data_IF_038730908560
#
_entry.id   IF_038730908560
#
_cell.length_a   1.000
_cell.length_b   1.000
_cell.length_c   1.000
_cell.angle_alpha   90.00
_cell.angle_beta   90.00
_cell.angle_gamma   90.00
#
_symmetry.space_group_name_H-M   'P 1'
#
loop_
_entity.id
_entity.type
_entity.pdbx_description
1 polymer ?
#
# COMPACT_ATOMS: atom_id res chain seq x y z
N UNK A 1 18.45 -8.70 12.30
CA UNK A 1 19.73 -10.31 12.79
C UNK A 1 18.85 -10.59 13.52
N UNK A 2 18.15 -11.83 14.05
CA UNK A 2 17.20 -12.42 14.84
C UNK A 2 18.12 -13.90 15.34
N UNK A 3 18.74 -14.00 16.35
CA UNK A 3 19.40 -15.17 16.57
C UNK A 3 18.99 -16.07 17.78
N UNK A 4 18.19 -17.13 17.45
CA UNK A 4 17.94 -18.09 18.69
C UNK A 4 18.58 -19.11 19.39
N UNK A 5 19.29 -19.72 20.10
CA UNK A 5 20.59 -20.05 20.57
C UNK A 5 19.88 -20.81 22.30
N UNK A 6 20.77 -21.44 22.55
CA UNK A 6 20.66 -22.36 24.00
C UNK A 6 20.93 -21.01 25.43
N UNK A 7 19.82 -20.95 26.51
CA UNK A 7 19.70 -19.57 26.53
C UNK A 7 19.72 -18.18 26.50
N UNK A 8 18.95 -18.07 25.35
CA UNK A 8 18.14 -16.85 25.22
C UNK A 8 18.40 -16.76 23.39
N UNK A 9 17.46 -15.98 23.07
CA UNK A 9 17.25 -14.96 21.84
C UNK A 9 18.00 -13.41 21.91
N UNK A 10 17.69 -12.95 20.85
CA UNK A 10 19.07 -11.50 20.77
C UNK A 10 18.02 -11.14 19.17
N UNK A 11 17.34 -10.08 19.42
CA UNK A 11 17.19 -9.16 17.93
C UNK A 11 17.77 -7.92 18.00
N UNK A 12 18.56 -7.71 17.02
CA UNK A 12 19.12 -6.97 16.45
C UNK A 12 18.25 -5.90 15.23
N UNK A 13 18.27 -5.02 15.49
CA UNK A 13 18.07 -4.04 14.35
C UNK A 13 18.52 -2.62 13.85
N UNK A 14 18.59 -2.17 12.97
CA UNK A 14 18.93 -0.67 13.31
C UNK A 14 18.42 0.26 13.49
N UNK A 15 17.10 0.27 13.26
CA UNK A 15 16.07 1.12 13.52
C UNK A 15 14.80 0.23 14.03
N UNK A 16 13.98 0.74 14.88
CA UNK A 16 12.77 0.49 15.36
C UNK A 16 11.71 -0.31 14.92
N UNK A 17 11.79 -0.10 13.65
CA UNK A 17 10.91 -0.62 12.51
C UNK A 17 11.89 -2.01 12.25
N UNK A 18 12.58 -1.85 11.69
CA UNK A 18 13.13 -3.17 11.57
C UNK A 18 13.03 -4.92 12.70
N UNK A 19 12.62 -3.84 13.58
CA UNK A 19 12.83 -4.64 15.25
C UNK A 19 11.30 -5.16 15.37
N UNK A 20 10.22 -3.87 14.77
CA UNK A 20 8.79 -4.86 15.49
C UNK A 20 8.75 -5.52 14.03
N UNK A 21 9.23 -5.93 12.58
CA UNK A 21 9.44 -6.77 11.57
C UNK A 21 9.66 -7.99 12.14
N UNK A 22 11.22 -8.24 12.76
CA UNK A 22 11.93 -9.17 13.90
C UNK A 22 10.92 -9.85 14.93
N UNK A 23 10.08 -8.77 15.35
CA UNK A 23 9.52 -9.66 16.35
C UNK A 23 8.27 -10.47 15.78
N UNK A 24 7.96 -9.86 14.61
CA UNK A 24 6.72 -10.24 13.99
C UNK A 24 7.45 -12.05 13.56
N UNK A 25 8.83 -11.84 12.91
CA UNK A 25 9.59 -13.41 12.04
C UNK A 25 9.44 -14.04 13.89
N UNK A 26 9.89 -13.77 14.57
CA UNK A 26 10.28 -14.49 15.99
C UNK A 26 8.35 -14.99 16.65
N UNK A 27 7.64 -14.63 16.12
CA UNK A 27 6.22 -14.76 16.69
C UNK A 27 5.70 -15.98 16.55
N UNK A 28 6.43 -16.46 14.65
CA UNK A 28 5.57 -16.82 13.49
C UNK A 28 7.02 -18.37 14.02
N UNK A 29 7.97 -17.91 14.86
CA UNK A 29 9.09 -19.35 15.06
C UNK A 29 8.44 -19.85 15.86
N UNK A 30 7.43 -19.18 16.83
CA UNK A 30 6.83 -20.51 18.01
C UNK A 30 5.99 -21.17 18.01
N UNK A 31 6.25 -22.42 18.17
CA UNK A 31 4.97 -23.36 17.58
C UNK A 31 4.98 -23.93 19.43
N UNK A 32 3.62 -25.19 19.10
CA UNK A 32 3.48 -25.75 19.98
C UNK A 32 3.36 -27.16 19.71
N UNK A 33 4.10 -28.15 20.51
CA UNK A 33 4.25 -29.57 20.01
C UNK A 33 2.53 -30.25 20.56
N UNK A 34 2.59 -31.73 20.26
CA UNK A 34 1.47 -32.22 21.02
C UNK A 34 1.13 -32.81 22.20
N UNK A 35 1.94 -31.75 23.11
CA UNK A 35 1.81 -31.90 24.54
C UNK A 35 1.62 -30.35 25.05
N UNK A 36 1.17 -29.51 24.17
CA UNK A 36 1.41 -28.11 24.60
C UNK A 36 1.87 -27.60 25.02
N UNK A 37 3.25 -27.78 24.72
CA UNK A 37 4.23 -27.09 24.95
C UNK A 37 5.42 -26.12 24.19
N UNK A 38 5.35 -24.65 24.40
CA UNK A 38 5.71 -24.36 23.58
C UNK A 38 7.36 -23.80 23.02
N UNK A 39 7.59 -24.55 21.72
CA UNK A 39 9.00 -24.86 21.59
C UNK A 39 9.66 -23.59 20.80
N UNK A 40 10.86 -23.22 20.54
CA UNK A 40 11.51 -22.94 18.99
C UNK A 40 12.68 -23.30 18.94
N UNK A 41 12.82 -23.45 17.63
CA UNK A 41 14.22 -23.79 17.31
C UNK A 41 15.54 -23.12 17.16
N UNK A 42 16.67 -23.52 17.39
CA UNK A 42 17.85 -22.73 17.63
C UNK A 42 18.02 -22.23 15.51
N UNK A 43 18.16 -20.85 15.59
CA UNK A 43 18.20 -20.47 14.28
C UNK A 43 18.86 -19.01 14.14
N UNK A 44 19.06 -18.67 13.07
CA UNK A 44 19.61 -17.15 12.41
C UNK A 44 19.37 -16.50 11.53
N UNK A 45 18.53 -15.71 11.59
CA UNK A 45 17.75 -15.04 10.15
C UNK A 45 18.48 -13.60 10.10
N UNK A 46 18.88 -13.43 9.30
CA UNK A 46 19.43 -12.08 8.33
C UNK A 46 18.24 -11.55 7.38
N UNK A 47 17.70 -10.64 7.86
CA UNK A 47 15.86 -9.89 7.25
C UNK A 47 16.23 -8.78 6.38
N UNK A 48 15.73 -8.54 5.38
CA UNK A 48 15.15 -7.20 4.82
C UNK A 48 14.78 -7.30 4.11
N UNK A 49 13.97 -5.78 3.52
CA UNK A 49 12.77 -6.03 2.33
C UNK A 49 13.45 -6.00 1.53
N UNK A 50 12.76 -6.61 0.20
CA UNK A 50 13.35 -6.14 -1.03
C UNK A 50 13.15 -4.66 -1.80
N UNK A 51 11.97 -4.63 -1.28
CA UNK A 51 11.41 -3.09 -1.91
C UNK A 51 10.68 -2.22 -0.61
N UNK A 52 10.70 -1.16 -0.58
CA UNK A 52 10.55 -0.13 0.61
C UNK A 52 9.35 0.03 0.83
N UNK A 53 8.47 0.17 -0.50
CA UNK A 53 6.94 0.68 -0.44
C UNK A 53 6.36 -0.59 -0.82
N UNK A 54 5.37 -1.12 0.33
CA UNK A 54 4.61 -2.41 0.32
C UNK A 54 3.07 -2.04 0.93
N UNK A 55 2.36 -1.54 -0.03
CA UNK A 55 0.85 -0.94 0.18
C UNK A 55 0.24 -1.56 -0.01
N UNK A 56 -1.18 -1.41 0.96
CA UNK A 56 -2.44 -1.81 0.41
C UNK A 56 -3.40 -0.88 0.49
N UNK A 57 -3.92 -0.88 -0.37
CA UNK A 57 -4.90 0.16 -1.33
C UNK A 57 -6.60 -0.57 -0.35
N UNK A 58 -7.12 0.31 0.43
CA UNK A 58 -8.50 0.40 0.71
C UNK A 58 -8.82 1.58 0.56
N UNK A 59 -10.40 1.18 0.05
CA UNK A 59 -11.89 1.96 -1.23
C UNK A 59 -12.40 2.17 0.22
N UNK A 60 -12.81 3.27 0.75
CA UNK A 60 -13.90 3.13 2.14
C UNK A 60 -15.00 4.12 1.25
N UNK A 61 -14.50 4.43 -0.30
CA UNK A 61 -15.64 5.62 -0.81
C UNK A 61 -16.79 4.94 -1.15
N UNK A 62 -16.73 3.66 -2.08
CA UNK A 62 -18.16 2.88 -2.68
C UNK A 62 -18.50 1.98 -1.52
N UNK A 63 -17.88 1.58 -0.76
CA UNK A 63 -18.60 1.37 0.90
C UNK A 63 -17.98 1.94 2.33
N UNK A 64 -18.89 2.08 2.71
CA UNK A 64 -18.00 2.29 4.44
C UNK A 64 -17.35 1.31 5.14
N UNK A 65 -16.52 1.60 5.33
CA UNK A 65 -15.99 0.36 6.15
C UNK A 65 -15.62 1.15 7.67
N UNK A 66 -16.20 -0.20 8.60
CA UNK A 66 -15.82 0.35 10.24
C UNK A 66 -14.69 0.91 10.71
N UNK A 67 -14.73 1.28 11.24
CA UNK A 67 -13.41 1.55 11.72
C UNK A 67 -12.71 0.31 12.75
N UNK A 68 -12.93 -0.52 13.11
CA UNK A 68 -12.56 -2.04 13.55
C UNK A 68 -11.77 -2.87 12.77
N UNK A 69 -13.19 -2.66 11.09
CA UNK A 69 -12.30 -3.40 10.07
C UNK A 69 -11.11 -2.77 9.68
N UNK A 70 -11.24 -1.18 9.53
CA UNK A 70 -9.63 -0.95 9.30
C UNK A 70 -8.54 -1.18 10.26
N UNK A 71 -8.89 -1.22 11.26
CA UNK A 71 -7.49 -1.66 12.23
C UNK A 71 -7.41 -3.25 12.53
N UNK A 72 -8.47 -3.71 12.03
CA UNK A 72 -7.83 -5.33 11.74
C UNK A 72 -7.16 -5.70 10.33
N UNK A 73 -7.33 -4.75 9.70
CA UNK A 73 -6.26 -5.07 8.32
C UNK A 73 -5.75 -4.31 8.51
N UNK A 74 -4.87 -3.19 9.39
CA UNK A 74 -3.87 -2.89 9.92
C UNK A 74 -3.16 -3.97 10.40
N UNK A 75 -3.79 -4.69 10.90
CA UNK A 75 -2.83 -5.91 12.33
C UNK A 75 -2.71 -6.78 11.14
N UNK A 76 -3.31 -7.18 10.32
CA UNK A 76 -2.95 -7.94 9.44
C UNK A 76 -1.72 -7.65 8.15
N UNK A 77 -1.82 -6.32 7.74
CA UNK A 77 -0.78 -5.89 7.14
C UNK A 77 0.32 -5.77 8.24
N UNK A 78 0.57 -5.63 8.86
CA UNK A 78 1.63 -5.61 10.56
C UNK A 78 2.32 -7.30 10.17
N UNK A 79 1.38 -8.23 10.50
CA UNK A 79 1.56 -9.78 10.47
C UNK A 79 2.30 -9.98 8.95
N UNK A 80 2.01 -9.65 7.82
CA UNK A 80 1.98 -9.48 6.55
C UNK A 80 3.59 -8.50 6.03
N UNK A 81 4.13 -7.34 7.42
CA UNK A 81 5.07 -7.14 7.32
C UNK A 81 5.19 -5.90 6.16
N UNK A 82 3.74 -5.62 5.69
CA UNK A 82 3.48 -4.30 4.90
C UNK A 82 3.59 -3.45 5.87
N UNK A 83 3.83 -2.18 5.02
CA UNK A 83 4.08 -0.56 5.94
C UNK A 83 3.83 0.69 5.10
N UNK A 84 2.45 0.31 4.42
CA UNK A 84 2.06 1.64 3.72
C UNK A 84 0.30 1.27 3.48
N UNK A 85 -0.58 1.99 4.29
CA UNK A 85 -1.72 1.96 4.39
C UNK A 85 -2.23 3.15 3.26
N UNK A 86 -2.40 2.69 1.92
CA UNK A 86 -3.16 3.51 1.03
C UNK A 86 -4.79 3.90 1.10
N UNK A 87 -5.20 5.01 1.81
CA UNK A 87 -6.61 5.12 1.79
C UNK A 87 -7.32 5.95 0.86
N UNK A 88 -7.99 5.35 -0.06
CA UNK A 88 -9.27 5.55 -0.95
C UNK A 88 -9.89 6.30 -0.28
N UNK A 89 -9.94 7.27 0.40
CA UNK A 89 -11.02 7.96 1.04
C UNK A 89 -12.18 8.19 0.56
N UNK A 90 -12.17 9.04 -0.25
CA UNK A 90 -13.11 9.46 -0.61
C UNK A 90 -13.74 9.02 -2.63
N UNK A 91 -14.33 9.31 -3.27
CA UNK A 91 -14.95 8.90 -4.65
C UNK A 91 -16.08 9.16 -4.83
N UNK A 92 -16.64 8.88 -6.21
CA UNK A 92 -17.46 9.50 -6.91
C UNK A 92 -18.95 9.15 -5.63
N UNK A 93 -19.00 8.37 -5.01
CA UNK A 93 -20.28 7.57 -4.41
C UNK A 93 -20.16 8.05 -3.35
N UNK A 94 -19.13 8.08 -2.13
CA UNK A 94 -19.68 9.11 -1.08
C UNK A 94 -18.38 9.70 -0.62
N UNK A 95 -18.24 10.84 0.35
CA UNK A 95 -17.26 11.52 0.82
C UNK A 95 -17.57 11.27 2.47
N UNK A 96 -17.00 10.07 3.07
CA UNK A 96 -17.13 10.05 4.19
C UNK A 96 -16.06 10.81 5.30
N UNK A 97 -14.93 11.24 4.42
CA UNK A 97 -14.10 12.07 5.58
C UNK A 97 -14.76 13.65 6.28
N UNK A 98 -14.71 14.08 7.09
CA UNK A 98 -15.29 14.99 7.57
C UNK A 98 -13.97 16.53 7.91
N UNK A 99 -14.11 17.22 6.62
CA UNK A 99 -13.13 18.33 6.38
C UNK A 99 -13.87 19.22 7.53
N UNK A 100 -12.53 20.31 8.13
CA UNK A 100 -13.23 20.88 8.98
C UNK A 100 -13.39 22.49 8.31
N UNK A 101 -12.67 22.67 7.58
CA UNK A 101 -12.89 23.59 6.56
C UNK A 101 -13.84 23.61 5.69
N UNK A 102 -14.72 22.30 5.24
CA UNK A 102 -16.14 22.46 4.20
C UNK A 102 -16.37 21.05 4.94
N UNK A 103 -17.30 21.58 6.02
CA UNK A 103 -18.21 20.37 6.81
C UNK A 103 -19.14 19.94 6.13
N UNK A 104 -19.70 20.84 4.85
CA UNK A 104 -20.96 20.08 3.98
C UNK A 104 -20.62 19.19 3.07
N UNK A 105 -18.96 18.88 2.78
CA UNK A 105 -19.07 17.97 2.42
C UNK A 105 -19.34 16.54 2.80
N UNK A 106 -18.94 16.22 3.65
CA UNK A 106 -19.64 15.24 4.05
C UNK A 106 -21.00 14.75 4.29
N UNK A 107 -22.01 13.68 2.99
CA UNK A 107 -23.12 13.49 3.33
C UNK A 107 -24.12 13.02 4.35
N UNK A 108 -23.50 12.27 5.17
CA UNK A 108 -24.02 11.34 6.24
C UNK A 108 -23.09 11.18 7.90
N UNK A 109 -23.97 11.44 8.83
CA UNK A 109 -23.24 11.60 10.50
C UNK A 109 -22.25 10.81 10.74
N UNK A 110 -23.46 9.40 10.01
CA UNK A 110 -23.65 8.01 10.47
C UNK A 110 -21.77 7.23 10.13
N UNK A 111 -21.55 7.94 8.70
CA UNK A 111 -20.81 7.24 8.29
C UNK A 111 -19.24 7.83 8.05
N UNK A 112 -18.85 8.43 8.55
CA UNK A 112 -17.90 9.86 8.82
C UNK A 112 -16.62 9.43 9.89
N UNK A 113 -15.27 9.70 8.86
CA UNK A 113 -14.22 9.33 9.51
C UNK A 113 -14.07 11.11 10.01
N UNK A 114 -14.22 11.18 11.70
CA UNK A 114 -13.25 12.43 12.08
C UNK A 114 -12.20 12.91 12.10
N UNK A 115 -11.62 14.00 12.30
CA UNK A 115 -9.62 14.29 12.54
C UNK A 115 -9.38 13.25 13.88
N UNK A 116 -10.18 12.98 14.61
CA UNK A 116 -9.60 11.96 15.84
C UNK A 116 -9.42 10.75 15.23
N UNK A 117 -10.11 10.17 13.72
CA UNK A 117 -9.96 8.83 13.71
C UNK A 117 -8.65 8.74 13.12
N UNK A 118 -8.23 10.05 11.71
CA UNK A 118 -6.90 10.18 11.31
C UNK A 118 -5.84 9.98 12.27
N UNK A 119 -5.89 10.33 13.17
CA UNK A 119 -4.48 10.72 14.20
C UNK A 119 -4.45 9.54 15.07
N UNK A 120 -5.58 8.66 15.08
CA UNK A 120 -5.40 6.88 15.51
C UNK A 120 -5.18 5.79 14.52
N UNK A 121 -4.63 6.30 12.99
CA UNK A 121 -4.78 5.77 11.56
C UNK A 121 -3.04 6.47 11.23
N UNK A 122 -2.65 7.21 11.34
CA UNK A 122 -1.46 8.44 10.88
C UNK A 122 -0.27 7.36 11.30
N UNK A 123 0.22 6.61 10.86
CA UNK A 123 1.86 6.26 10.31
C UNK A 123 1.83 5.91 9.01
N UNK A 124 2.32 7.09 7.46
CA UNK A 124 1.77 7.19 6.57
C UNK A 124 0.59 6.89 5.50
N UNK A 125 -0.08 8.61 4.82
CA UNK A 125 -0.45 8.88 3.73
C UNK A 125 -2.04 8.59 3.60
N UNK A 126 -2.49 9.71 3.47
CA UNK A 126 -3.67 10.13 2.49
C UNK A 126 -3.83 10.39 1.43
N UNK A 127 -4.41 10.07 0.30
CA UNK A 127 -4.47 11.06 -1.12
C UNK A 127 -5.53 10.58 -1.83
N UNK A 128 -6.20 11.23 -2.23
CA UNK A 128 -7.19 12.14 -3.08
C UNK A 128 -6.89 11.76 -4.60
N UNK A 129 -7.77 10.47 -5.22
CA UNK A 129 -7.99 10.26 -6.72
C UNK A 129 -9.24 11.33 -7.21
N UNK A 130 -9.42 11.88 -8.28
CA UNK A 130 -10.36 12.72 -9.23
C UNK A 130 -10.03 11.89 -10.42
N UNK A 131 -11.53 11.88 -11.14
CA UNK A 131 -11.60 11.56 -12.78
C UNK A 131 -12.33 12.40 -13.15
N UNK A 132 -12.21 13.67 -13.95
CA UNK A 132 -12.99 13.83 -14.93
C UNK A 132 -11.72 15.01 -15.27
N UNK A 133 -11.39 15.10 -17.07
CA UNK A 133 -9.71 14.83 -17.64
C UNK A 133 -9.51 16.29 -18.60
N UNK A 134 -10.50 17.50 -17.91
CA UNK A 134 -9.88 18.76 -18.61
C UNK A 134 -9.50 19.51 -18.03
N UNK A 135 -10.68 19.87 -17.12
CA UNK A 135 -9.98 21.21 -15.66
C UNK A 135 -9.57 20.35 -14.69
N UNK A 136 -9.30 19.26 -13.96
CA UNK A 136 -8.30 18.36 -13.48
C UNK A 136 -7.24 18.37 -13.55
N UNK A 137 -6.54 18.28 -15.37
CA UNK A 137 -5.43 18.14 -14.99
C UNK A 137 -4.36 19.60 -14.63
N UNK A 138 -4.77 20.98 -15.01
CA UNK A 138 -4.69 22.45 -14.56
C UNK A 138 -4.76 21.91 -12.98
N UNK A 139 -5.87 21.51 -12.46
CA UNK A 139 -5.90 21.88 -10.64
C UNK A 139 -4.59 21.26 -10.24
N UNK A 140 -4.86 19.35 -10.82
CA UNK A 140 -3.51 18.37 -10.48
C UNK A 140 -2.32 19.46 -10.36
N UNK A 141 -1.78 20.10 -11.82
CA UNK A 141 -0.60 20.83 -12.12
C UNK A 141 -0.38 21.75 -10.48
N UNK A 142 -1.75 22.78 -10.52
CA UNK A 142 -1.84 23.72 -9.26
C UNK A 142 -1.24 23.67 -7.84
N UNK A 143 -1.64 22.33 -7.43
CA UNK A 143 -1.76 21.77 -6.32
C UNK A 143 -0.25 21.20 -5.99
N UNK A 144 -0.22 20.58 -7.67
CA UNK A 144 1.57 20.29 -7.04
C UNK A 144 2.48 21.70 -7.10
N UNK A 145 2.09 22.54 -8.01
CA UNK A 145 2.88 23.69 -7.50
C UNK A 145 2.71 24.55 -6.51
N UNK A 146 1.52 24.49 -5.50
CA UNK A 146 1.40 25.23 -4.67
C UNK A 146 1.68 24.29 -3.20
N UNK A 147 2.26 23.62 -2.95
CA UNK A 147 2.86 22.47 -2.07
C UNK A 147 3.14 23.50 -0.54
N UNK A 148 3.02 23.17 0.30
CA UNK A 148 3.44 23.29 1.55
C UNK A 148 4.92 22.64 1.42
N UNK A 149 5.81 23.20 1.12
CA UNK A 149 7.27 22.77 1.95
C UNK A 149 7.33 21.69 2.38
N UNK A 150 7.81 20.04 1.50
CA UNK A 150 8.31 19.64 2.35
C UNK A 150 7.25 18.03 2.46
N UNK A 151 5.78 18.08 1.20
CA UNK A 151 5.08 17.29 0.73
C UNK A 151 5.34 16.83 -0.89
N UNK A 152 6.00 15.24 -0.57
CA UNK A 152 5.50 14.51 -1.94
C UNK A 152 4.40 14.00 -2.51
N UNK A 153 4.02 13.46 -3.44
CA UNK A 153 2.73 13.07 -3.85
C UNK A 153 2.87 11.85 -5.01
N UNK A 154 1.89 10.70 -4.49
CA UNK A 154 2.11 10.23 -5.94
C UNK A 154 0.50 10.24 -6.53
N UNK A 155 1.03 9.46 -7.91
CA UNK A 155 0.19 10.13 -8.68
C UNK A 155 -0.25 9.00 -9.72
N UNK A 156 -1.56 8.44 -9.82
CA UNK A 156 -1.69 7.35 -11.14
C UNK A 156 -1.27 7.64 -12.38
N UNK A 157 -1.10 6.82 -13.36
CA UNK A 157 -0.14 6.95 -14.98
C UNK A 157 -0.85 8.15 -15.35
N UNK A 158 -1.96 7.92 -15.19
CA UNK A 158 -2.69 9.04 -16.30
C UNK A 158 -2.29 10.47 -16.58
N UNK A 159 -1.94 10.84 -15.02
CA UNK A 159 -1.26 12.09 -15.21
C UNK A 159 0.31 12.26 -15.82
N UNK A 160 0.85 10.90 -15.74
CA UNK A 160 2.11 10.59 -16.30
C UNK A 160 2.00 10.87 -18.00
N UNK A 161 0.76 10.11 -18.77
CA UNK A 161 1.03 9.30 -19.95
C UNK A 161 0.04 10.70 -20.58
N UNK A 162 -0.59 11.70 -20.20
CA UNK A 162 -1.07 12.53 -20.67
C UNK A 162 -0.52 13.96 -20.85
N UNK A 163 1.01 13.78 -20.18
CA UNK A 163 1.63 14.90 -20.30
C UNK A 163 1.91 15.73 -19.06
N UNK A 164 1.29 15.53 -18.50
CA UNK A 164 1.25 17.00 -16.77
C UNK A 164 2.57 16.96 -17.06
N UNK A 165 2.96 17.61 -17.00
CA UNK A 165 4.09 18.71 -15.83
C UNK A 165 4.08 18.38 -14.12
N UNK A 166 4.76 17.32 -13.97
CA UNK A 166 5.91 16.78 -12.88
C UNK A 166 6.77 17.42 -12.48
N UNK A 167 6.62 17.07 -11.08
CA UNK A 167 7.92 17.61 -10.68
C UNK A 167 8.59 16.46 -10.31
N UNK A 168 10.34 16.91 -10.35
CA UNK A 168 11.07 15.64 -10.52
C UNK A 168 11.01 14.52 -9.11
N UNK A 169 10.43 15.30 -8.06
CA UNK A 169 10.25 13.70 -7.32
C UNK A 169 8.85 13.29 -6.53
N UNK A 170 8.05 13.24 -8.10
CA UNK A 170 7.17 12.65 -8.23
C UNK A 170 7.20 11.19 -8.01
N UNK A 171 6.38 10.16 -7.63
CA UNK A 171 5.91 9.28 -7.77
C UNK A 171 4.77 8.63 -8.74
N UNK A 172 4.97 7.96 -9.51
CA UNK A 172 3.89 7.37 -10.54
C UNK A 172 3.30 5.81 -10.13
N UNK A 173 1.89 5.62 -9.84
CA UNK A 173 1.69 4.55 -9.88
C UNK A 173 1.07 4.07 -11.30
N UNK A 174 1.52 2.58 -11.25
CA UNK A 174 0.91 2.09 -12.12
C UNK A 174 -0.02 0.85 -12.51
N UNK A 175 -0.85 0.61 -12.70
CA UNK A 175 -2.14 0.51 -12.40
C UNK A 175 -2.87 -0.40 -13.82
N UNK A 176 -2.52 0.02 -14.80
CA UNK A 176 -3.15 -0.86 -15.73
C UNK A 176 -2.35 -1.05 -17.16
N UNK A 177 -1.04 -0.90 -16.95
CA UNK A 177 0.30 -1.24 -17.85
C UNK A 177 1.37 -2.08 -17.33
N UNK A 178 2.69 -2.66 -17.97
CA UNK A 178 3.40 -3.55 -17.97
C UNK A 178 4.92 -3.16 -17.85
N UNK A 179 5.73 -4.04 -17.68
CA UNK A 179 7.05 -3.58 -17.65
C UNK A 179 7.11 -2.46 -18.54
N UNK A 180 7.41 -2.65 -19.81
CA UNK A 180 7.47 -1.36 -20.64
C UNK A 180 7.19 0.08 -20.34
N UNK A 181 5.48 0.41 -19.42
CA UNK A 181 5.30 1.51 -18.60
C UNK A 181 6.50 1.65 -17.59
N UNK A 182 6.61 1.12 -16.93
CA UNK A 182 7.35 1.00 -15.96
C UNK A 182 8.75 1.33 -16.01
N UNK A 183 9.29 1.16 -17.74
CA UNK A 183 10.39 1.60 -18.63
C UNK A 183 10.37 3.18 -19.25
N UNK A 184 8.96 3.30 -19.31
CA UNK A 184 8.65 4.54 -19.69
C UNK A 184 8.91 5.92 -18.41
N UNK A 185 8.11 5.51 -17.42
CA UNK A 185 8.46 6.18 -16.29
C UNK A 185 9.33 6.43 -15.99
N UNK A 186 10.10 5.46 -15.80
CA UNK A 186 12.06 5.68 -15.18
C UNK A 186 12.85 5.85 -16.06
N UNK A 187 12.27 5.41 -17.50
CA UNK A 187 12.98 5.78 -18.31
C UNK A 187 12.77 7.89 -18.29
N UNK A 188 11.65 8.73 -17.87
CA UNK A 188 11.75 9.72 -17.80
C UNK A 188 12.39 10.23 -16.55
N UNK A 189 12.98 9.83 -15.76
CA UNK A 189 13.47 10.02 -14.34
C UNK A 189 12.56 9.43 -13.20
N UNK A 190 11.10 9.26 -13.25
CA UNK A 190 10.37 9.15 -12.07
C UNK A 190 10.56 7.85 -11.09
N UNK A 191 10.41 8.07 -9.95
CA UNK A 191 10.40 6.88 -8.87
C UNK A 191 8.62 6.18 -9.43
N UNK A 192 8.52 5.05 -9.38
CA UNK A 192 7.35 3.86 -9.99
C UNK A 192 7.33 3.38 -8.70
N UNK A 193 5.34 2.94 -8.73
CA UNK A 193 5.15 2.00 -8.31
C UNK A 193 4.36 1.07 -8.98
N UNK A 194 3.93 -0.35 -8.81
CA UNK A 194 3.33 -1.21 -9.58
C UNK A 194 2.01 -2.18 -9.04
N UNK A 195 0.95 -1.62 -9.27
CA UNK A 195 -0.12 -2.05 -8.85
C UNK A 195 -1.14 -3.64 -9.80
N UNK A 196 -0.58 -3.49 -11.40
CA UNK A 196 -1.39 -3.69 -12.37
C UNK A 196 -2.24 -5.44 -12.03
N UNK A 197 -1.03 -5.78 -11.64
CA UNK A 197 -1.28 -7.39 -11.42
C UNK A 197 -2.29 -7.72 -9.88
N UNK A 198 -1.97 -6.55 -9.36
CA UNK A 198 -2.59 -7.08 -7.56
C UNK A 198 -3.87 -6.48 -7.19
N UNK A 199 -4.85 -6.48 -8.20
CA UNK A 199 -6.37 -5.97 -8.26
C UNK A 199 -6.56 -7.28 -7.93
N UNK A 200 -7.27 -7.08 -6.21
CA UNK A 200 -7.95 -7.99 -5.51
C UNK A 200 -9.32 -8.07 -5.48
N UNK A 201 -9.72 -6.97 -6.42
CA UNK A 201 -11.29 -7.08 -6.25
C UNK A 201 -11.61 -7.47 -7.22
N UNK A 202 -10.64 -7.95 -8.12
CA UNK A 202 -10.90 -8.96 -9.40
C UNK A 202 -10.93 -10.78 -9.00
N UNK A 203 -12.16 -10.66 -9.00
CA UNK A 203 -12.20 -12.42 -8.31
C UNK A 203 -12.61 -13.38 -8.83
N UNK A 204 -11.78 -14.51 -9.19
CA UNK A 204 -11.67 -15.53 -9.68
C UNK A 204 -11.91 -17.07 -8.91
N UNK A 205 -12.69 -17.72 -9.98
CA UNK A 205 -12.99 -18.96 -9.39
C UNK A 205 -11.91 -20.14 -8.73
N UNK A 206 -11.07 -20.60 -7.73
CA UNK A 206 -10.33 -21.41 -7.39
C UNK A 206 -9.35 -20.95 -6.72
N UNK A 207 -7.99 -21.13 -6.80
CA UNK A 207 -6.54 -20.48 -6.08
C UNK A 207 -5.89 -19.80 -6.90
N UNK A 208 -6.61 -18.55 -6.71
CA UNK A 208 -6.01 -16.81 -7.51
C UNK A 208 -5.18 -16.56 -7.12
N UNK A 209 -4.04 -17.30 -5.73
CA UNK A 209 -3.53 -16.31 -5.46
C UNK A 209 -1.99 -16.69 -5.49
N UNK A 210 -1.88 -17.77 -6.45
CA UNK A 210 -0.51 -18.00 -6.94
C UNK A 210 -0.25 -16.95 -8.11
N UNK A 211 -1.08 -16.65 -9.26
CA UNK A 211 -1.16 -15.25 -9.97
C UNK A 211 -0.57 -14.28 -9.21
N UNK A 212 -0.91 -13.54 -8.30
CA UNK A 212 -0.64 -12.64 -7.61
C UNK A 212 0.96 -12.92 -6.83
N UNK A 213 1.86 -13.95 -6.31
CA UNK A 213 2.39 -14.27 -6.06
C UNK A 213 3.75 -14.46 -7.40
N UNK A 214 3.35 -14.85 -8.88
CA UNK A 214 3.52 -15.07 -9.48
C UNK A 214 4.12 -13.88 -10.59
N UNK A 215 3.41 -13.29 -9.95
CA UNK A 215 3.56 -11.32 -10.36
C UNK A 215 4.66 -11.08 -10.20
N UNK A 216 5.20 -11.10 -8.98
CA UNK A 216 7.03 -10.66 -8.74
C UNK A 216 7.87 -11.30 -9.28
N UNK A 217 7.77 -11.73 -10.35
CA UNK A 217 8.48 -12.30 -11.86
C UNK A 217 9.03 -10.62 -12.30
N UNK A 218 8.08 -9.82 -12.35
CA UNK A 218 8.88 -8.36 -12.55
C UNK A 218 10.05 -8.92 -12.59
N UNK A 219 11.04 -9.63 -11.80
CA UNK A 219 12.96 -9.44 -12.37
C UNK A 219 13.12 -10.04 -13.54
N UNK A 220 12.49 -10.93 -13.86
CA UNK A 220 12.75 -11.10 -15.79
C UNK A 220 11.84 -10.28 -16.20
N UNK A 221 10.76 -9.59 -16.13
CA UNK A 221 10.28 -9.29 -16.90
C UNK A 221 11.16 -7.61 -17.37
N UNK A 222 11.46 -6.91 -16.09
CA UNK A 222 12.65 -6.05 -16.34
C UNK A 222 14.01 -6.11 -16.68
N UNK A 223 14.32 -7.26 -17.17
CA UNK A 223 15.61 -8.19 -17.20
C UNK A 223 15.31 -7.98 -19.18
N UNK A 224 13.73 -8.44 -19.48
CA UNK A 224 13.47 -8.90 -20.77
C UNK A 224 13.34 -7.61 -21.82
N UNK A 225 12.62 -6.41 -21.13
CA UNK A 225 12.43 -5.19 -21.38
C UNK A 225 13.94 -3.92 -21.02
N UNK A 226 14.74 -4.50 -20.57
CA UNK A 226 16.13 -3.83 -20.36
C UNK A 226 15.98 -2.15 -19.65
N UNK A 227 15.38 -2.49 -18.57
CA UNK A 227 15.21 -1.22 -17.81
C UNK A 227 16.00 -1.32 -17.03
N UNK A 228 16.88 -0.06 -17.58
CA UNK A 228 17.92 0.44 -17.31
C UNK A 228 18.05 0.80 -15.44
N UNK A 229 17.14 1.91 -15.21
CA UNK A 229 16.89 2.47 -14.11
C UNK A 229 16.22 1.67 -12.57
N UNK A 230 16.37 0.32 -12.44
CA UNK A 230 16.00 -0.53 -11.55
C UNK A 230 15.70 -0.17 -10.37
N UNK A 231 16.75 0.98 -9.82
CA UNK A 231 16.97 1.60 -8.89
C UNK A 231 15.59 2.77 -8.33
N UNK A 232 14.56 3.03 -9.26
CA UNK A 232 13.49 3.65 -9.14
C UNK A 232 12.38 3.26 -9.02
N UNK A 233 12.50 1.89 -9.31
CA UNK A 233 11.51 1.04 -8.69
C UNK A 233 11.46 0.81 -6.92
N UNK A 234 10.01 1.52 -6.25
CA UNK A 234 10.10 1.18 -5.15
C UNK A 234 9.39 0.22 -4.37
N UNK A 235 8.51 -0.65 -5.21
CA UNK A 235 7.93 -1.40 -4.80
C UNK A 235 6.34 -1.27 -5.40
N UNK A 236 4.98 -1.83 -4.35
CA UNK A 236 3.83 -1.75 -5.23
C UNK A 236 2.88 -1.49 -4.13
N UNK A 237 1.64 -1.51 -4.64
CA UNK A 237 0.14 -1.43 -3.31
C UNK A 237 -0.71 -2.88 -4.01
N UNK A 238 -1.25 -3.54 -3.31
CA UNK A 238 -2.07 -4.52 -3.39
C UNK A 238 -3.18 -3.43 -3.50
N UNK A 239 -4.19 -3.46 -4.55
CA UNK A 239 -5.59 -2.84 -4.31
C UNK A 239 -6.54 -3.56 -4.16
N UNK A 240 -7.42 -3.45 -3.38
CA UNK A 240 -9.06 -3.82 -3.18
C UNK A 240 -10.25 -2.73 -3.05
N UNK A 241 -10.16 -2.28 -4.49
CA UNK A 241 -11.86 -1.65 -4.65
C UNK A 241 -12.97 -2.26 -4.11
N UNK A 242 -14.04 -1.45 -3.89
CA UNK A 242 -14.92 -1.66 -2.90
C UNK A 242 -16.18 -1.64 -3.48
N UNK A 243 -16.44 -1.59 -5.04
CA UNK A 243 -17.17 -1.86 -5.55
C UNK A 243 -18.20 -2.93 -5.39
N UNK A 244 -18.04 -3.96 -4.76
CA UNK A 244 -18.43 -5.21 -4.60
C UNK A 244 -18.10 -5.76 -2.97
N UNK A 245 -17.18 -5.04 -2.66
CA UNK A 245 -17.00 -5.47 -1.08
C UNK A 245 -17.60 -4.66 0.15
N UNK A 246 -17.72 -5.13 0.95
CA UNK A 246 -18.27 -4.61 2.10
C UNK A 246 -17.36 -4.99 3.82
N UNK A 247 -18.24 -4.48 4.88
CA UNK A 247 -17.79 -4.17 5.86
C UNK A 247 -17.14 -5.77 5.98
N UNK A 248 -18.94 -6.47 5.57
CA UNK A 248 -18.54 -8.40 6.03
C UNK A 248 -17.98 -8.83 5.06
N UNK A 249 -17.64 -8.34 3.92
CA UNK A 249 -16.44 -9.17 2.95
C UNK A 249 -15.24 -8.81 2.64
N UNK A 250 -14.68 -7.68 3.05
CA UNK A 250 -13.39 -7.24 2.97
C UNK A 250 -12.16 -8.24 3.27
N UNK A 251 -12.36 -8.35 4.62
CA UNK A 251 -11.70 -9.37 5.45
C UNK A 251 -11.37 -10.84 4.86
N UNK A 252 -12.05 -11.39 4.39
CA UNK A 252 -12.02 -12.84 3.85
C UNK A 252 -11.40 -12.60 2.68
N UNK A 253 -11.22 -11.42 1.76
CA UNK A 253 -10.84 -11.38 0.37
C UNK A 253 -9.29 -10.86 0.78
N UNK A 254 -8.74 -10.33 1.73
CA UNK A 254 -7.49 -9.61 1.85
C UNK A 254 -6.59 -10.68 2.22
#
# INVERSE_FOLDING_TARGET
DLEVKHGGASLIAREVWGAIKGLETFSQLVYQDDSDVYLVNRTYIHDYPRFPHRGVLLDTARHYLNKDTLITNLEIMAQNKMNVFHWHIVDDNSFPFQSKMYPELSDKPSEVFSNGCLISFAIEVLYTTVDDFGLLLDIIAKIGSQREQGSGYIVWQEVFDNGVKLKPDTIVQIWSGDAFDIGRVTGAGFRTLYSTCWYLDYINYGQDWDKYYLCENIGQMLEDYRVQNQTLIMGGDVCLWTEFADDGSVLPRL
#
